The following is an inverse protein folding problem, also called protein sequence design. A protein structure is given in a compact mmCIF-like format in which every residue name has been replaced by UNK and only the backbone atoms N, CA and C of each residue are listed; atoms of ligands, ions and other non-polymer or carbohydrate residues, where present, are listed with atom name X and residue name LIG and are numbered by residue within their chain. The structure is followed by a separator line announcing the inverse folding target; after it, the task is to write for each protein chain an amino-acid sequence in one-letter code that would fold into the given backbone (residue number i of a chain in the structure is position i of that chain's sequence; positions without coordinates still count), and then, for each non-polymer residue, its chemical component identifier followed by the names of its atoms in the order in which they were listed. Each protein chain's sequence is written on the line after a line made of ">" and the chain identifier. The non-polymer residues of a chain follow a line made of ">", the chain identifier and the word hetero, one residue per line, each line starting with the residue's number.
data_IF_021981563277
#
_entry.id   IF_021981563277
#
_cell.length_a   1.000
_cell.length_b   1.000
_cell.length_c   1.000
_cell.angle_alpha   90.00
_cell.angle_beta   90.00
_cell.angle_gamma   90.00
#
_symmetry.space_group_name_H-M   'P 1'
#
loop_
_entity.id
_entity.type
_entity.pdbx_description
1 polymer ?
#
# COMPACT_ATOMS: atom_id res chain seq x y z
N UNK A 1 8.96 -28.52 19.19
CA UNK A 1 9.22 -27.20 19.18
C UNK A 1 9.18 -26.57 17.46
N UNK A 2 7.46 -25.63 17.32
CA UNK A 2 8.43 -25.31 15.45
C UNK A 2 8.85 -24.22 15.83
N UNK A 3 10.25 -23.91 15.34
CA UNK A 3 10.86 -22.85 15.16
C UNK A 3 10.26 -21.69 14.99
N UNK A 4 8.90 -20.64 15.18
CA UNK A 4 8.40 -19.63 14.51
C UNK A 4 9.62 -18.52 13.62
N UNK A 5 9.70 -18.83 12.55
CA UNK A 5 10.26 -18.13 11.36
C UNK A 5 9.45 -17.65 10.57
N UNK A 6 9.53 -15.61 11.75
CA UNK A 6 8.76 -14.86 11.43
C UNK A 6 9.22 -14.32 10.30
N UNK A 7 8.77 -14.14 9.15
CA UNK A 7 8.42 -13.14 7.97
C UNK A 7 7.48 -12.11 7.92
N UNK A 8 7.95 -11.05 8.29
CA UNK A 8 6.52 -10.06 8.46
C UNK A 8 6.65 -9.18 7.05
N UNK A 9 5.59 -8.61 6.22
CA UNK A 9 5.96 -7.79 5.72
C UNK A 9 5.32 -6.51 6.38
N UNK A 10 6.16 -5.92 5.64
CA UNK A 10 5.55 -4.30 6.41
C UNK A 10 5.04 -3.14 4.78
N UNK A 11 5.84 -3.52 4.22
CA UNK A 11 4.99 -2.44 2.69
C UNK A 11 5.26 -2.87 2.10
N UNK A 12 5.22 -2.80 1.16
CA UNK A 12 4.51 -2.65 -0.86
C UNK A 12 5.02 -1.32 -1.31
N UNK A 13 6.02 -1.40 -2.56
CA UNK A 13 6.61 0.02 -3.41
C UNK A 13 5.16 0.03 -4.88
N UNK A 14 3.95 -0.53 -4.07
CA UNK A 14 3.05 0.30 -5.19
C UNK A 14 2.55 1.61 -5.20
N UNK A 15 2.53 2.37 -6.08
CA UNK A 15 2.01 3.85 -5.82
C UNK A 15 0.30 3.74 -6.32
N UNK A 16 0.20 4.49 -4.63
CA UNK A 16 -1.73 4.50 -4.52
C UNK A 16 -2.05 5.75 -6.00
N UNK A 17 -3.05 5.17 -6.38
CA UNK A 17 -3.41 6.09 -7.72
C UNK A 17 -4.23 6.51 -7.03
N UNK A 18 -5.13 6.22 -5.88
CA UNK A 18 -6.17 6.54 -5.20
C UNK A 18 -6.18 6.04 -3.70
N UNK A 19 -6.78 6.79 -2.66
CA UNK A 19 -7.00 6.91 -1.37
C UNK A 19 -7.64 5.51 -1.46
N UNK A 20 -7.13 4.61 -0.67
CA UNK A 20 -7.72 3.20 -0.30
C UNK A 20 -9.27 3.03 0.98
N UNK A 21 -9.88 4.41 0.71
CA UNK A 21 -11.06 4.34 1.66
C UNK A 21 -11.68 3.37 1.95
N UNK A 22 -12.57 2.39 0.87
CA UNK A 22 -13.12 1.35 1.27
C UNK A 22 -12.37 0.03 1.92
N UNK A 23 -10.80 0.41 1.80
CA UNK A 23 -10.07 -0.66 2.40
C UNK A 23 -9.64 -0.41 3.99
N UNK A 24 -9.77 0.72 3.95
CA UNK A 24 -9.78 1.57 5.56
C UNK A 24 -11.38 1.11 5.93
N UNK A 25 -12.35 1.04 5.29
CA UNK A 25 -13.60 0.95 6.23
C UNK A 25 -13.60 -0.42 6.55
N UNK A 26 -13.41 -0.99 5.47
CA UNK A 26 -13.53 -2.89 5.89
C UNK A 26 -12.39 -3.21 7.20
N UNK A 27 -11.18 -2.58 7.38
CA UNK A 27 -9.98 -2.64 7.98
C UNK A 27 -10.67 -1.82 9.61
N UNK A 28 -11.59 -1.06 9.54
CA UNK A 28 -12.11 -0.48 10.40
C UNK A 28 -13.55 -1.40 11.05
N UNK A 29 -14.30 -2.14 10.04
CA UNK A 29 -15.40 -2.77 10.24
C UNK A 29 -14.83 -4.23 10.81
N UNK A 30 -13.89 -4.91 10.40
CA UNK A 30 -13.49 -6.23 10.87
C UNK A 30 -12.12 -5.96 12.52
N UNK A 31 -12.42 -4.47 12.51
CA UNK A 31 -11.60 -4.44 13.92
C UNK A 31 -12.98 -3.89 14.79
N UNK A 32 -13.95 -3.23 14.45
CA UNK A 32 -15.80 -3.19 15.42
C UNK A 32 -15.52 -4.76 15.69
N UNK A 33 -15.95 -5.44 14.53
CA UNK A 33 -16.30 -6.89 14.67
C UNK A 33 -15.77 -7.18 16.02
N UNK A 34 -14.22 -7.30 15.82
CA UNK A 34 -13.43 -8.42 16.57
C UNK A 34 -13.39 -7.77 17.87
N UNK A 35 -13.75 -6.50 18.40
CA UNK A 35 -14.03 -5.73 19.50
C UNK A 35 -15.22 -6.30 20.16
N UNK A 36 -16.00 -6.29 19.13
CA UNK A 36 -17.48 -7.45 19.50
C UNK A 36 -17.59 -8.71 19.95
N UNK A 37 -16.82 -9.18 19.68
CA UNK A 37 -16.42 -10.50 19.62
C UNK A 37 -15.93 -10.76 21.16
N UNK A 38 -15.31 -9.85 21.12
CA UNK A 38 -14.60 -9.75 22.97
C UNK A 38 -15.11 -9.24 23.45
N UNK A 39 -15.96 -8.62 23.83
CA UNK A 39 -16.98 -8.23 24.60
C UNK A 39 -18.06 -8.72 25.11
N UNK A 40 -18.30 -10.05 23.89
CA UNK A 40 -19.28 -11.14 23.85
C UNK A 40 -18.77 -11.98 25.00
N UNK A 41 -17.47 -12.62 24.60
CA UNK A 41 -16.86 -13.89 25.50
C UNK A 41 -16.43 -12.73 26.93
N UNK A 42 -16.14 -11.76 27.28
CA UNK A 42 -16.44 -11.17 28.32
C UNK A 42 -17.73 -11.14 29.14
N UNK A 43 -18.52 -11.00 28.58
CA UNK A 43 -20.20 -10.93 28.59
C UNK A 43 -20.40 -12.15 29.42
N UNK A 44 -20.30 -12.80 28.11
CA UNK A 44 -20.79 -14.43 28.66
C UNK A 44 -20.10 -15.32 29.62
N UNK A 45 -19.09 -14.89 29.72
CA UNK A 45 -18.07 -15.60 30.37
C UNK A 45 -18.18 -15.67 32.12
N UNK A 46 -18.91 -14.36 32.17
CA UNK A 46 -19.60 -13.75 33.36
C UNK A 46 -20.90 -14.10 34.05
N UNK A 47 -21.22 -15.10 33.10
CA UNK A 47 -22.67 -15.11 33.59
C UNK A 47 -22.85 -16.94 33.74
N UNK A 48 -24.01 -17.51 34.22
CA UNK A 48 -23.98 -18.60 35.12
C UNK A 48 -25.06 -19.51 33.88
N UNK A 49 -23.66 -20.11 33.60
CA UNK A 49 -24.52 -21.36 32.10
C UNK A 49 -23.90 -20.54 30.63
N UNK A 50 -22.78 -19.30 30.80
CA UNK A 50 -22.04 -18.50 30.36
C UNK A 50 -21.29 -19.50 28.84
N UNK A 51 -21.31 -20.78 29.21
CA UNK A 51 -20.83 -21.14 27.86
C UNK A 51 -21.97 -21.81 26.85
N UNK A 52 -22.52 -22.22 27.67
CA UNK A 52 -24.14 -22.71 26.83
C UNK A 52 -25.28 -21.18 26.16
N UNK A 53 -24.56 -20.08 26.78
CA UNK A 53 -25.12 -18.87 26.55
C UNK A 53 -24.57 -18.35 25.35
N UNK A 54 -22.82 -18.59 25.32
CA UNK A 54 -21.85 -18.26 24.30
C UNK A 54 -22.14 -18.91 23.08
N UNK A 55 -22.37 -20.48 23.32
CA UNK A 55 -22.85 -21.17 21.98
C UNK A 55 -24.12 -20.63 21.92
N UNK A 56 -25.19 -20.75 22.07
CA UNK A 56 -25.95 -19.62 21.52
C UNK A 56 -26.06 -18.58 20.76
N UNK A 57 -25.88 -17.75 20.93
CA UNK A 57 -25.71 -16.32 21.12
C UNK A 57 -24.94 -15.79 20.42
N UNK A 58 -23.56 -16.15 20.42
CA UNK A 58 -22.13 -15.11 19.84
C UNK A 58 -22.30 -15.15 18.71
N UNK A 59 -22.07 -13.83 17.96
CA UNK A 59 -21.88 -13.81 16.33
C UNK A 59 -20.70 -14.98 15.80
N UNK A 60 -19.76 -14.70 16.93
CA UNK A 60 -18.99 -15.84 16.08
C UNK A 60 -19.18 -17.21 16.08
N UNK A 61 -20.38 -17.54 16.42
CA UNK A 61 -21.11 -19.23 16.18
C UNK A 61 -21.84 -18.99 14.89
N UNK A 62 -22.68 -18.07 15.33
CA UNK A 62 -23.89 -17.60 14.49
C UNK A 62 -23.29 -17.35 12.96
N UNK A 63 -22.46 -16.36 12.92
CA UNK A 63 -21.70 -16.11 11.48
C UNK A 63 -20.45 -16.95 10.83
N UNK A 64 -19.93 -17.78 11.78
CA UNK A 64 -19.04 -19.11 11.46
C UNK A 64 -19.53 -19.71 10.22
N UNK A 65 -18.33 -19.83 9.02
CA UNK A 65 -18.55 -20.87 8.05
C UNK A 65 -18.77 -22.08 8.72
N UNK A 66 -20.10 -22.48 8.37
CA UNK A 66 -20.42 -23.81 8.85
C UNK A 66 -21.51 -24.60 7.86
N UNK A 67 -20.76 -25.20 6.99
CA UNK A 67 -21.83 -25.75 5.75
C UNK A 67 -22.22 -24.61 4.85
N UNK A 68 -23.11 -25.01 3.85
CA UNK A 68 -23.55 -24.26 3.02
C UNK A 68 -24.42 -22.91 3.48
N UNK A 69 -24.63 -22.15 4.68
CA UNK A 69 -25.81 -21.38 4.64
C UNK A 69 -25.21 -19.67 4.50
N UNK A 70 -25.79 -19.09 3.92
CA UNK A 70 -25.42 -17.91 3.42
C UNK A 70 -25.05 -16.81 4.23
N UNK A 71 -25.48 -17.25 5.86
CA UNK A 71 -24.90 -16.33 6.69
C UNK A 71 -23.76 -16.78 7.05
N UNK A 72 -22.86 -17.84 6.79
CA UNK A 72 -21.98 -18.31 7.40
C UNK A 72 -20.75 -18.06 6.31
N UNK A 73 -20.92 -17.76 4.88
CA UNK A 73 -20.12 -17.45 3.05
C UNK A 73 -20.17 -16.13 3.47
N UNK A 74 -21.14 -15.32 3.85
CA UNK A 74 -21.03 -13.84 4.15
C UNK A 74 -20.27 -13.08 5.10
N UNK A 75 -20.66 -14.02 6.32
CA UNK A 75 -20.59 -13.39 7.68
C UNK A 75 -18.75 -13.76 8.56
N UNK A 76 -18.67 -14.90 7.67
CA UNK A 76 -17.03 -15.60 8.30
C UNK A 76 -15.57 -14.59 7.86
N UNK A 77 -16.00 -13.96 7.16
CA UNK A 77 -14.68 -12.87 6.57
C UNK A 77 -14.75 -11.87 7.56
N UNK A 78 -15.48 -11.69 8.55
CA UNK A 78 -15.17 -10.57 9.47
C UNK A 78 -15.07 -10.81 10.61
N UNK A 79 -15.15 -12.27 11.02
CA UNK A 79 -14.56 -12.73 12.59
C UNK A 79 -13.41 -13.17 12.59
N UNK A 80 -12.88 -13.03 13.53
CA UNK A 80 -11.55 -13.78 14.01
C UNK A 80 -11.53 -14.42 15.27
N UNK A 81 -11.06 -15.71 15.13
CA UNK A 81 -10.43 -16.43 15.99
C UNK A 81 -9.49 -16.37 17.48
N UNK A 82 -8.77 -15.36 16.93
CA UNK A 82 -8.05 -14.67 18.19
C UNK A 82 -7.17 -13.68 17.95
N UNK A 83 -6.66 -12.47 18.75
CA UNK A 83 -5.67 -11.47 18.54
C UNK A 83 -4.32 -11.36 17.50
N UNK A 84 -3.29 -12.71 17.37
CA UNK A 84 -2.99 -12.78 16.28
C UNK A 84 -3.22 -12.92 15.26
N UNK A 85 -4.47 -13.85 15.00
CA UNK A 85 -5.17 -14.02 13.51
C UNK A 85 -5.90 -12.73 13.29
N UNK A 86 -6.56 -11.62 14.54
CA UNK A 86 -6.78 -10.76 13.70
C UNK A 86 -5.85 -9.28 13.44
N UNK A 87 -4.28 -9.98 14.01
CA UNK A 87 -3.64 -8.91 13.39
C UNK A 87 -2.73 -9.02 12.68
N UNK A 88 -2.82 -10.43 12.16
CA UNK A 88 -2.16 -11.00 10.93
C UNK A 88 -3.31 -10.10 9.81
N UNK A 89 -4.32 -10.59 9.92
CA UNK A 89 -5.29 -9.71 8.82
C UNK A 89 -5.05 -8.58 8.81
N UNK A 90 -5.01 -7.84 9.62
CA UNK A 90 -4.84 -6.13 9.36
C UNK A 90 -3.62 -5.95 8.76
N UNK A 91 -2.63 -6.55 8.74
CA UNK A 91 -1.09 -6.57 8.69
C UNK A 91 -1.41 -6.45 7.03
N UNK A 92 -2.22 -7.86 6.18
CA UNK A 92 -2.29 -8.51 5.42
C UNK A 92 -3.19 -7.11 4.38
N UNK A 93 -4.70 -6.88 4.95
CA UNK A 93 -5.76 -6.14 4.37
C UNK A 93 -4.72 -4.41 4.45
N UNK A 94 -3.06 -3.74 5.36
CA UNK A 94 -2.80 -2.97 5.15
C UNK A 94 -2.37 -2.52 4.36
N UNK A 95 -1.36 -3.89 3.68
CA UNK A 95 -0.10 -3.99 2.79
C UNK A 95 -0.76 -4.66 1.26
N UNK A 96 -2.21 -5.07 1.47
CA UNK A 96 -1.99 -5.79 -0.35
C UNK A 96 -3.71 -5.31 -0.37
N UNK A 97 -4.07 -5.01 0.98
CA UNK A 97 -5.63 -4.36 0.37
C UNK A 97 -5.60 -2.83 -0.11
N UNK A 98 -4.87 -2.23 0.82
CA UNK A 98 -4.59 -0.58 0.34
C UNK A 98 -4.54 -0.75 -1.33
N UNK A 99 -3.18 -1.64 -1.57
CA UNK A 99 -2.93 -1.48 -2.83
C UNK A 99 -3.93 -2.40 -4.53
N UNK A 100 -4.66 -3.10 -3.77
CA UNK A 100 -5.61 -3.92 -4.87
C UNK A 100 -6.54 -2.44 -5.07
N UNK A 101 -6.66 -2.16 -3.90
CA UNK A 101 -7.97 -0.79 -3.48
C UNK A 101 -7.64 -0.04 -4.40
N UNK A 102 -6.35 0.51 -4.02
CA UNK A 102 -6.09 1.47 -5.42
C UNK A 102 -6.23 1.45 -6.57
N UNK A 103 -5.72 -0.15 -7.11
CA UNK A 103 -6.06 -0.66 -8.19
C UNK A 103 -7.18 -0.85 -8.97
N UNK A 104 -8.33 -0.89 -8.16
CA UNK A 104 -9.78 -0.74 -8.49
C UNK A 104 -10.50 0.25 -8.25
N UNK A 105 -10.29 0.38 -7.48
CA UNK A 105 -11.39 2.40 -7.04
C UNK A 105 -12.00 1.68 -5.75
N UNK A 106 -12.38 2.45 -5.44
CA UNK A 106 -13.26 2.73 -3.72
C UNK A 106 -14.72 1.90 -3.88
N UNK A 107 -14.98 2.02 -4.90
CA UNK A 107 -16.87 1.39 -5.17
C UNK A 107 -16.43 0.16 -5.94
N UNK A 108 -16.04 -0.84 -6.43
CA UNK A 108 -15.13 -1.77 -6.96
C UNK A 108 -14.86 -2.55 -6.08
N UNK A 109 -14.15 -1.84 -4.73
CA UNK A 109 -13.28 -3.13 -3.91
C UNK A 109 -14.30 -3.89 -3.15
N UNK A 110 -15.44 -3.39 -2.49
CA UNK A 110 -16.19 -3.67 -1.80
C UNK A 110 -16.63 -5.13 -2.32
N UNK A 111 -17.46 -5.19 -3.59
CA UNK A 111 -18.05 -6.57 -3.92
C UNK A 111 -16.95 -7.27 -4.19
N UNK A 112 -15.68 -7.23 -4.50
CA UNK A 112 -14.87 -7.63 -4.97
C UNK A 112 -14.15 -8.42 -3.51
N UNK A 113 -14.17 -7.85 -2.75
CA UNK A 113 -13.54 -8.19 -1.16
C UNK A 113 -14.35 -9.77 -0.74
N UNK A 114 -16.01 -9.21 -0.50
CA UNK A 114 -16.81 -10.19 -0.75
C UNK A 114 -16.97 -11.42 -1.27
N UNK A 115 -17.12 -10.83 -2.50
CA UNK A 115 -16.95 -11.82 -3.70
C UNK A 115 -15.88 -13.10 -3.61
N UNK A 116 -14.61 -12.81 -2.78
CA UNK A 116 -13.14 -13.48 -3.10
C UNK A 116 -13.73 -13.93 -1.44
N UNK A 117 -14.09 -13.44 -0.34
CA UNK A 117 -14.65 -14.14 0.42
C UNK A 117 -15.52 -15.62 0.39
N UNK A 118 -16.34 -15.40 -0.64
CA UNK A 118 -17.71 -16.19 -0.85
C UNK A 118 -16.91 -17.09 -1.51
N UNK A 119 -15.90 -16.95 -2.40
CA UNK A 119 -15.53 -17.83 -3.21
C UNK A 119 -14.33 -18.32 -2.28
N UNK A 120 -13.90 -17.90 -1.49
CA UNK A 120 -12.89 -18.85 -0.40
C UNK A 120 -13.81 -19.73 0.56
N UNK A 121 -14.85 -19.04 1.00
CA UNK A 121 -15.63 -20.40 1.55
C UNK A 121 -16.04 -21.33 0.85
N UNK A 122 -16.79 -21.04 -0.27
CA UNK A 122 -16.99 -22.59 -1.48
C UNK A 122 -15.66 -23.34 -1.69
N UNK A 123 -14.52 -22.81 -2.01
CA UNK A 123 -13.26 -23.45 -1.72
C UNK A 123 -12.85 -24.64 -0.33
N UNK A 124 -13.35 -24.03 0.67
CA UNK A 124 -13.18 -24.36 1.82
C UNK A 124 -14.15 -25.84 1.50
N UNK A 125 -15.99 -25.70 1.82
CA UNK A 125 -16.64 -26.39 1.85
C UNK A 125 -16.29 -27.47 0.92
N UNK A 126 -15.65 -27.54 -0.22
CA UNK A 126 -15.71 -28.47 -1.25
C UNK A 126 -14.82 -29.47 -0.69
N UNK A 127 -13.47 -28.99 0.11
CA UNK A 127 -12.41 -29.94 0.34
C UNK A 127 -12.54 -29.99 2.12
N UNK A 128 -13.13 -29.15 3.29
CA UNK A 128 -12.91 -29.18 4.24
C UNK A 128 -14.28 -28.99 4.69
N UNK A 129 -15.08 -30.09 5.30
CA UNK A 129 -16.41 -29.08 5.89
C UNK A 129 -16.22 -28.73 7.38
N UNK A 130 -14.81 -28.71 7.46
CA UNK A 130 -14.61 -27.58 9.08
C UNK A 130 -15.43 -26.65 9.25
N UNK A 131 -15.16 -26.07 10.77
CA UNK A 131 -15.83 -24.56 10.80
C UNK A 131 -14.28 -23.37 10.55
N UNK A 132 -15.20 -22.41 9.92
CA UNK A 132 -14.04 -21.79 9.23
C UNK A 132 -14.33 -20.47 9.85
N UNK A 133 -13.41 -19.15 10.37
CA UNK A 133 -13.65 -18.11 10.43
C UNK A 133 -12.60 -17.01 10.27
N UNK A 134 -12.51 -16.12 9.78
CA UNK A 134 -11.45 -14.84 9.23
C UNK A 134 -11.71 -14.60 7.74
N UNK A 135 -10.83 -13.27 7.74
CA UNK A 135 -11.00 -12.47 6.65
C UNK A 135 -9.80 -13.12 5.85
N UNK A 136 -9.51 -13.96 6.37
CA UNK A 136 -8.15 -14.52 5.50
C UNK A 136 -8.01 -15.03 3.92
N UNK A 137 -9.57 -15.91 3.78
CA UNK A 137 -9.71 -16.12 3.04
C UNK A 137 -10.00 -15.17 1.55
N UNK A 138 -10.75 -13.88 2.04
CA UNK A 138 -10.62 -13.21 0.84
C UNK A 138 -9.43 -12.02 0.73
N UNK A 139 -8.87 -11.92 2.06
CA UNK A 139 -7.13 -11.71 1.53
C UNK A 139 -6.46 -12.52 0.98
N UNK A 140 -6.92 -13.66 1.04
CA UNK A 140 -5.78 -14.89 -0.43
C UNK A 140 -6.31 -14.24 -1.17
N UNK A 141 -7.33 -13.93 -1.45
CA UNK A 141 -7.84 -13.54 -2.71
C UNK A 141 -7.17 -12.24 -3.58
N UNK A 142 -7.30 -10.95 -2.53
CA UNK A 142 -6.65 -10.00 -2.41
C UNK A 142 -5.27 -10.08 -3.10
N UNK A 143 -4.29 -10.97 -2.54
CA UNK A 143 -3.10 -11.45 -2.91
C UNK A 143 -3.04 -12.32 -3.86
N UNK A 144 -3.96 -13.13 -4.40
CA UNK A 144 -3.85 -13.87 -6.12
C UNK A 144 -4.18 -12.29 -6.87
N UNK A 145 -5.28 -11.26 -6.89
CA UNK A 145 -5.32 -10.28 -7.59
C UNK A 145 -3.85 -9.59 -7.56
N UNK A 146 -3.23 -8.91 -6.32
CA UNK A 146 -1.88 -8.52 -6.20
C UNK A 146 -0.94 -8.98 -6.93
N UNK A 147 -0.27 -10.20 -7.25
CA UNK A 147 0.28 -10.73 -7.78
C UNK A 147 0.19 -10.73 -9.28
N UNK A 148 -0.85 -10.83 -10.03
CA UNK A 148 -1.30 -10.54 -11.05
C UNK A 148 -1.25 -9.12 -11.35
N UNK A 149 -1.41 -8.19 -10.92
CA UNK A 149 -1.35 -6.55 -10.96
C UNK A 149 0.25 -6.04 -10.81
N UNK A 150 0.94 -7.03 -9.77
CA UNK A 150 2.42 -6.46 -9.18
C UNK A 150 3.35 -7.70 -9.04
N UNK A 151 3.55 -8.22 -9.96
CA UNK A 151 4.42 -9.42 -9.77
C UNK A 151 5.95 -8.84 -9.22
N UNK A 152 6.20 -7.92 -10.34
CA UNK A 152 7.51 -7.35 -9.97
C UNK A 152 8.09 -6.31 -9.25
N UNK A 153 7.19 -5.98 -8.43
CA UNK A 153 6.86 -5.29 -7.31
C UNK A 153 7.77 -5.70 -6.19
N UNK A 154 8.78 -5.29 -5.52
CA UNK A 154 8.79 -5.45 -4.18
C UNK A 154 8.00 -5.34 -2.56
N UNK A 155 8.47 -6.23 -1.98
CA UNK A 155 7.95 -6.38 -0.39
C UNK A 155 8.68 -6.41 0.29
N UNK A 156 8.79 -5.33 1.41
CA UNK A 156 10.10 -4.80 2.05
C UNK A 156 9.47 -5.66 3.61
N UNK A 157 10.59 -6.78 3.70
CA UNK A 157 10.11 -7.49 4.66
C UNK A 157 11.06 -6.92 5.92
N UNK A 158 10.65 -6.95 7.02
CA UNK A 158 11.68 -8.05 8.69
C UNK A 158 11.57 -9.00 9.22
N UNK A 159 12.93 -10.02 8.82
CA UNK A 159 13.04 -10.99 9.57
C UNK A 159 12.97 -10.74 11.38
N UNK A 160 12.53 -11.15 11.84
CA UNK A 160 12.84 -11.13 13.39
C UNK A 160 12.65 -12.81 14.12
N UNK A 161 14.18 -13.19 14.43
CA UNK A 161 13.87 -14.28 15.42
C UNK A 161 14.06 -14.10 17.06
N UNK A 162 12.46 -14.05 17.38
CA UNK A 162 12.41 -13.30 18.54
C UNK A 162 13.56 -13.83 19.97
N UNK A 163 14.46 -14.93 19.41
CA UNK A 163 14.91 -15.79 20.38
C UNK A 163 16.18 -15.77 20.28
N UNK A 164 17.38 -15.48 18.73
CA UNK A 164 18.57 -16.11 18.62
C UNK A 164 19.31 -14.60 17.84
N UNK A 165 18.40 -13.62 17.59
CA UNK A 165 18.95 -12.77 16.36
C UNK A 165 19.04 -11.49 17.20
N UNK A 166 19.82 -10.86 17.81
CA UNK A 166 20.09 -9.29 18.54
C UNK A 166 19.79 -8.44 17.61
N UNK A 167 19.65 -8.71 16.11
CA UNK A 167 19.51 -7.55 15.07
C UNK A 167 18.27 -8.31 14.13
N UNK A 168 16.81 -7.11 14.25
CA UNK A 168 16.16 -7.51 13.10
C UNK A 168 16.99 -7.38 11.44
N UNK A 169 16.04 -8.58 10.59
CA UNK A 169 17.21 -7.92 9.20
C UNK A 169 16.13 -7.83 8.55
N UNK A 170 16.22 -6.36 7.52
CA UNK A 170 15.54 -5.98 6.59
C UNK A 170 16.29 -6.20 5.52
N UNK A 171 15.34 -6.96 4.49
CA UNK A 171 15.47 -7.10 3.07
C UNK A 171 14.02 -6.73 2.02
N UNK A 172 14.17 -6.66 0.96
CA UNK A 172 12.76 -6.29 -0.27
C UNK A 172 13.15 -7.81 -0.81
N UNK A 173 11.89 -8.38 -1.11
CA UNK A 173 12.26 -9.45 -2.34
C UNK A 173 11.22 -9.24 -3.21
N UNK A 174 11.26 -9.55 -4.48
CA UNK A 174 10.27 -9.71 -5.32
C UNK A 174 8.27 -10.42 -4.91
N UNK A 175 7.65 -9.41 -5.31
CA UNK A 175 6.15 -10.16 -4.62
C UNK A 175 5.94 -11.47 -5.19
N UNK A 176 6.30 -12.04 -6.58
CA UNK A 176 6.13 -13.24 -7.11
C UNK A 176 6.62 -14.66 -6.37
N UNK A 177 7.94 -13.98 -5.78
CA UNK A 177 8.43 -15.25 -5.22
C UNK A 177 8.06 -15.55 -3.76
N UNK A 178 7.95 -14.32 -2.85
CA UNK A 178 7.38 -14.39 -1.60
C UNK A 178 5.92 -14.91 -1.84
N UNK A 179 5.33 -14.51 -2.53
CA UNK A 179 3.76 -15.23 -2.51
C UNK A 179 3.91 -16.71 -2.87
N UNK A 180 4.49 -16.75 -4.03
CA UNK A 180 4.79 -18.39 -3.96
C UNK A 180 5.48 -18.90 -3.15
N UNK A 181 6.25 -18.50 -2.44
CA UNK A 181 6.91 -19.40 -0.91
C UNK A 181 5.36 -19.60 -0.03
N UNK A 182 4.62 -18.50 0.39
CA UNK A 182 3.49 -18.61 0.93
C UNK A 182 2.33 -19.29 0.26
N UNK A 183 2.28 -19.23 -0.69
CA UNK A 183 1.30 -20.13 -1.43
C UNK A 183 1.70 -21.76 -1.11
N UNK A 184 2.83 -21.82 -1.48
CA UNK A 184 3.33 -23.32 -1.58
C UNK A 184 3.06 -23.77 -0.04
N UNK A 185 3.47 -22.92 1.09
CA UNK A 185 3.10 -23.04 2.55
C UNK A 185 1.52 -23.77 2.79
N UNK A 186 0.72 -22.75 2.40
CA UNK A 186 -0.43 -23.35 2.74
C UNK A 186 -0.92 -24.76 1.49
N UNK A 187 -0.20 -25.11 0.45
CA UNK A 187 -0.74 -26.11 0.15
C UNK A 187 0.34 -27.51 1.10
N UNK A 188 1.35 -27.61 1.66
CA UNK A 188 1.95 -27.88 2.77
C UNK A 188 0.83 -28.00 3.45
N UNK A 189 0.31 -26.49 4.02
CA UNK A 189 -0.18 -27.07 5.34
C UNK A 189 -1.58 -27.86 5.28
N UNK A 190 -2.52 -27.51 4.05
CA UNK A 190 -3.55 -28.17 3.58
C UNK A 190 -3.19 -29.74 3.28
N UNK A 191 -2.11 -30.19 2.74
CA UNK A 191 -1.83 -31.94 2.81
C UNK A 191 -1.54 -32.05 4.11
N UNK A 192 -1.00 -31.75 5.10
CA UNK A 192 -0.75 -31.80 6.81
C UNK A 192 -1.73 -31.87 7.15
N UNK A 193 -3.20 -31.52 7.29
CA UNK A 193 -4.53 -31.52 7.60
C UNK A 193 -4.15 -30.29 8.85
N UNK A 194 -3.74 -29.44 9.28
CA UNK A 194 -4.14 -29.01 10.33
C UNK A 194 -5.46 -27.92 10.78
N UNK A 195 -6.17 -28.12 11.69
CA UNK A 195 -7.70 -28.19 11.45
C UNK A 195 -7.57 -26.30 12.54
N UNK A 196 -6.47 -25.94 12.85
CA UNK A 196 -6.04 -24.57 12.97
C UNK A 196 -6.27 -23.28 12.07
N UNK A 197 -5.98 -23.76 10.98
CA UNK A 197 -5.96 -22.83 9.53
C UNK A 197 -6.51 -23.10 8.47
N UNK A 198 -7.63 -22.56 7.97
CA UNK A 198 -8.70 -23.20 7.13
C UNK A 198 -7.68 -23.18 5.82
N UNK A 199 -6.82 -24.06 5.24
CA UNK A 199 -5.65 -23.49 4.49
C UNK A 199 -6.58 -23.87 2.80
N UNK A 200 -7.69 -24.93 2.71
CA UNK A 200 -9.00 -24.96 1.35
C UNK A 200 -9.39 -23.07 1.36
N UNK A 201 -9.69 -22.62 2.05
CA UNK A 201 -10.17 -21.09 1.59
C UNK A 201 -8.98 -20.61 1.27
N UNK A 202 -8.08 -20.01 1.35
CA UNK A 202 -6.95 -19.70 1.13
C UNK A 202 -6.50 -20.31 -0.19
N UNK A 203 -6.16 -21.07 -0.67
CA UNK A 203 -6.40 -21.78 -1.89
C UNK A 203 -7.62 -21.08 -2.92
N UNK A 204 -8.38 -21.83 -2.34
CA UNK A 204 -9.89 -21.51 -3.07
C UNK A 204 -9.60 -19.80 -3.06
N UNK A 205 -9.68 -19.03 -2.52
CA UNK A 205 -9.57 -17.25 -2.67
C UNK A 205 -8.35 -16.94 -3.26
N UNK A 206 -7.66 -17.53 -3.47
CA UNK A 206 -6.37 -16.93 -4.24
C UNK A 206 -6.58 -17.66 -5.70
N UNK A 207 -6.82 -18.57 -5.86
CA UNK A 207 -7.34 -18.98 -7.29
C UNK A 207 -8.74 -18.21 -7.65
N UNK A 208 -9.35 -17.99 -7.13
CA UNK A 208 -10.41 -17.01 -7.26
C UNK A 208 -10.14 -15.39 -7.93
N UNK A 209 -9.03 -14.87 -7.07
CA UNK A 209 -8.10 -13.63 -7.33
C UNK A 209 -7.71 -13.83 -8.41
N UNK A 210 -6.67 -14.41 -8.69
CA UNK A 210 -6.29 -14.63 -9.69
C UNK A 210 -6.80 -14.47 -10.95
N UNK A 211 -7.78 -15.50 -10.93
CA UNK A 211 -8.86 -15.48 -12.30
C UNK A 211 -9.34 -14.21 -12.16
N UNK A 212 -10.00 -13.32 -11.50
CA UNK A 212 -11.02 -12.68 -11.37
C UNK A 212 -9.66 -11.23 -11.95
N UNK A 213 -8.65 -11.08 -11.68
CA UNK A 213 -8.17 -10.09 -11.86
C UNK A 213 -7.13 -10.15 -13.20
N UNK A 214 -7.14 -11.68 -13.49
CA UNK A 214 -6.86 -11.66 -15.17
C UNK A 214 -8.02 -11.59 -16.29
N UNK A 215 -8.99 -11.71 -15.94
CA UNK A 215 -10.34 -11.45 -16.44
C UNK A 215 -10.63 -10.41 -16.43
N UNK A 216 -10.19 -9.26 -15.14
CA UNK A 216 -10.17 -7.69 -15.33
C UNK A 216 -9.47 -7.34 -15.93
N UNK A 217 -8.39 -7.46 -16.60
CA UNK A 217 -7.24 -7.01 -17.44
C UNK A 217 -7.61 -7.24 -18.68
N UNK A 218 -8.23 -8.81 -19.31
CA UNK A 218 -8.11 -8.92 -20.42
C UNK A 218 -9.57 -8.31 -20.57
N UNK A 219 -10.55 -7.83 -20.12
CA UNK A 219 -11.88 -7.40 -20.27
C UNK A 219 -11.67 -5.29 -20.25
N UNK A 220 -10.78 -5.20 -20.08
CA UNK A 220 -9.95 -3.50 -20.01
C UNK A 220 -10.83 -2.79 -18.78
N UNK A 221 -11.54 -3.74 -17.87
CA UNK A 221 -11.89 -3.58 -16.76
C UNK A 221 -10.95 -2.47 -15.68
N UNK A 222 -9.53 -2.94 -15.98
CA UNK A 222 -8.49 -2.65 -15.20
C UNK A 222 -7.48 -1.98 -16.49
N UNK A 223 -6.81 -0.84 -16.50
CA UNK A 223 -5.60 -0.70 -17.27
C UNK A 223 -4.54 -0.56 -16.30
N UNK A 224 -3.10 -1.24 -16.95
CA UNK A 224 -1.97 -0.96 -16.29
C UNK A 224 -1.19 0.07 -16.45
N UNK A 225 -0.54 0.95 -15.74
CA UNK A 225 -0.07 2.00 -15.65
C UNK A 225 1.30 1.42 -16.84
N UNK A 226 1.90 2.77 -17.38
CA UNK A 226 3.19 2.08 -18.21
C UNK A 226 4.40 1.74 -17.70
N UNK A 227 4.64 2.00 -16.16
CA UNK A 227 5.80 1.50 -15.83
C UNK A 227 5.40 0.11 -15.56
N UNK A 228 3.91 -0.58 -15.07
CA UNK A 228 3.56 -1.95 -14.56
C UNK A 228 3.75 -2.88 -14.98
N UNK A 229 4.23 -4.16 -14.94
CA UNK A 229 4.15 -4.98 -15.94
C UNK A 229 2.89 -5.88 -15.13
N UNK A 230 1.99 -6.43 -15.86
CA UNK A 230 1.25 -7.59 -14.85
C UNK A 230 1.80 -9.11 -15.50
N UNK A 231 1.52 -9.84 -14.33
CA UNK A 231 1.74 -11.50 -15.11
C UNK A 231 1.57 -11.63 -16.12
N UNK A 232 0.56 -11.37 -17.09
CA UNK A 232 -0.20 -11.46 -18.18
C UNK A 232 1.02 -10.86 -19.56
N UNK A 233 1.59 -9.72 -19.37
CA UNK A 233 2.88 -8.97 -19.57
C UNK A 233 4.19 -9.58 -19.27
N UNK A 234 4.55 -10.24 -18.43
CA UNK A 234 5.66 -11.54 -18.23
C UNK A 234 5.58 -12.66 -18.82
N UNK A 235 4.51 -13.00 -19.14
CA UNK A 235 3.95 -14.42 -19.99
C UNK A 235 3.91 -13.98 -21.19
N UNK A 236 4.16 -12.87 -21.70
CA UNK A 236 4.11 -12.65 -23.33
C UNK A 236 2.26 -12.36 -23.83
N UNK A 237 1.41 -12.68 -22.57
CA UNK A 237 0.18 -12.76 -23.28
C UNK A 237 -0.87 -11.06 -22.82
N UNK A 238 0.17 -10.16 -22.35
CA UNK A 238 -0.33 -8.26 -22.77
C UNK A 238 -0.29 -8.41 -23.65
N UNK A 239 -1.60 -7.39 -24.24
CA UNK A 239 -2.01 -6.40 -24.96
C UNK A 239 -1.28 -5.46 -25.61
N UNK A 240 -0.60 -5.63 -26.52
CA UNK A 240 0.24 -4.71 -27.20
C UNK A 240 0.00 -3.20 -27.27
N UNK A 241 -1.32 -3.04 -27.95
CA UNK A 241 -1.75 -2.45 -28.23
C UNK A 241 -2.16 -1.08 -27.53
N UNK A 242 -2.11 -1.24 -26.09
CA UNK A 242 -2.57 -0.41 -25.29
C UNK A 242 -0.85 0.14 -24.43
N UNK A 243 -0.15 -0.61 -25.26
CA UNK A 243 1.29 0.34 -24.49
C UNK A 243 1.50 1.19 -25.99
N UNK A 244 0.83 1.12 -26.72
CA UNK A 244 1.15 2.21 -28.25
C UNK A 244 0.60 3.92 -27.36
N UNK A 245 -0.43 3.26 -27.26
CA UNK A 245 -1.24 4.61 -27.40
C UNK A 245 -0.81 5.62 -25.78
N UNK A 246 0.05 4.84 -25.22
CA UNK A 246 0.70 5.60 -23.72
C UNK A 246 2.17 5.71 -24.00
N UNK A 247 2.63 5.60 -25.56
CA UNK A 247 4.56 6.03 -26.16
C UNK A 247 4.53 7.07 -26.63
N UNK A 248 3.21 8.11 -26.17
CA UNK A 248 3.64 9.25 -26.65
C UNK A 248 3.40 10.08 -25.53
N UNK A 249 4.41 11.08 -25.25
CA UNK A 249 4.80 12.52 -24.50
C UNK A 249 4.94 12.09 -23.35
N UNK A 250 3.81 12.13 -22.25
CA UNK A 250 3.94 12.46 -20.94
C UNK A 250 4.88 11.63 -19.81
N UNK A 251 5.60 12.88 -19.37
CA UNK A 251 6.81 12.10 -18.05
C UNK A 251 5.79 12.13 -16.67
N UNK A 252 5.93 11.18 -15.75
CA UNK A 252 5.12 11.27 -14.85
C UNK A 252 5.49 12.61 -13.77
N UNK A 253 4.39 12.67 -12.89
CA UNK A 253 4.77 13.93 -11.77
C UNK A 253 6.07 13.76 -11.00
N UNK A 254 5.99 12.23 -10.38
CA UNK A 254 7.50 12.12 -9.56
C UNK A 254 8.79 11.71 -10.57
N UNK A 255 8.48 11.68 -12.00
CA UNK A 255 10.13 11.30 -12.29
C UNK A 255 10.29 12.78 -12.97
N UNK A 256 9.42 13.72 -12.94
CA UNK A 256 9.39 15.28 -13.01
C UNK A 256 10.63 15.78 -11.79
N UNK A 257 9.74 15.31 -10.71
CA UNK A 257 10.10 15.62 -9.21
C UNK A 257 11.17 15.62 -8.99
N UNK A 258 11.65 14.04 -9.18
CA UNK A 258 13.13 13.54 -9.20
C UNK A 258 14.28 14.06 -10.04
N UNK A 259 14.02 14.64 -11.36
CA UNK A 259 14.63 15.07 -12.11
C UNK A 259 15.50 16.10 -11.58
N UNK A 260 14.37 17.03 -11.26
CA UNK A 260 14.11 18.34 -10.48
C UNK A 260 15.09 18.09 -9.05
N UNK A 261 15.00 17.44 -8.42
CA UNK A 261 16.17 17.15 -7.37
C UNK A 261 17.41 16.71 -7.88
N UNK A 262 17.55 16.12 -8.94
CA UNK A 262 18.86 15.69 -9.23
C UNK A 262 19.71 16.88 -10.10
N UNK A 263 18.78 17.74 -10.90
CA UNK A 263 19.09 18.66 -11.50
C UNK A 263 19.90 19.79 -10.31
N UNK A 264 18.90 19.64 -9.48
CA UNK A 264 19.16 20.75 -8.51
C UNK A 264 20.29 20.49 -7.18
N UNK A 265 20.44 19.06 -7.06
CA UNK A 265 21.41 18.80 -6.62
C UNK A 265 22.85 19.18 -7.26
N UNK A 266 22.90 18.58 -8.31
CA UNK A 266 23.70 18.67 -9.84
C UNK A 266 24.58 20.19 -9.65
N UNK A 267 23.40 21.05 -9.61
CA UNK A 267 23.79 22.47 -9.73
C UNK A 267 24.42 22.94 -8.58
N UNK A 268 23.94 22.72 -7.24
CA UNK A 268 24.93 22.50 -5.84
C UNK A 268 26.13 22.19 -5.82
N UNK A 269 26.35 21.18 -6.27
CA UNK A 269 27.51 20.33 -6.15
C UNK A 269 28.88 21.03 -7.35
N UNK A 270 28.08 21.87 -8.26
CA UNK A 270 29.17 22.25 -9.32
C UNK A 270 29.25 23.51 -9.44
N UNK A 271 28.35 24.55 -8.31
CA UNK A 271 28.44 25.78 -8.21
C UNK A 271 30.05 25.96 -7.59
N UNK A 272 30.68 26.78 -7.98
CA UNK A 272 32.16 26.92 -7.56
C UNK A 272 32.33 28.53 -6.84
N UNK A 273 31.79 28.27 -5.30
CA UNK A 273 32.63 29.52 -4.26
C UNK A 273 31.28 29.80 -3.91
N UNK A 274 31.12 30.00 -2.64
CA UNK A 274 30.02 30.86 -1.49
C UNK A 274 30.84 32.38 -1.92
N UNK A 275 29.65 33.51 -2.41
CA UNK A 275 29.77 34.85 -2.49
C UNK A 275 30.37 35.39 -1.24
N UNK A 276 31.36 35.58 -1.47
CA UNK A 276 31.61 36.69 -0.35
C UNK A 276 30.88 38.25 -0.66
N UNK A 277 30.83 38.74 0.76
CA UNK A 277 29.48 40.02 0.47
C UNK A 277 30.76 41.13 0.87
N UNK A 278 30.90 41.92 -0.82
CA UNK A 278 31.41 43.06 -0.73
C UNK A 278 30.79 44.28 -0.80
N UNK A 279 30.89 45.48 0.10
CA UNK A 279 29.97 46.76 0.32
C UNK A 279 30.88 47.17 -1.37
N UNK A 280 29.34 48.15 -1.69
CA UNK A 280 29.17 49.14 -2.55
C UNK A 280 28.73 50.43 -2.27
N UNK A 281 29.63 51.58 -2.56
CA UNK A 281 29.14 52.80 -1.90
C UNK A 281 27.88 53.47 -2.69
N UNK A 282 27.16 54.13 -2.53
CA UNK A 282 25.80 55.17 -3.06
C UNK A 282 26.13 55.98 -4.12
N UNK A 283 25.66 55.88 -5.27
CA UNK A 283 26.01 57.27 -6.14
C UNK A 283 24.25 58.22 -5.59
N UNK A 284 24.63 59.55 -5.62
CA UNK A 284 23.50 60.11 -5.81
C UNK A 284 22.68 60.54 -6.76
N UNK A 285 21.27 61.12 -6.68
CA UNK A 285 19.87 61.81 -7.25
C UNK A 285 18.73 60.44 -7.42
N UNK A 286 17.88 61.33 -7.70
CA UNK A 286 16.78 62.21 -7.24
C UNK A 286 15.47 61.23 -6.61
N UNK A 287 14.79 62.01 -5.72
CA UNK A 287 13.98 61.38 -4.74
C UNK A 287 12.88 60.35 -5.35
N UNK A 288 13.13 58.80 -4.85
CA UNK A 288 12.13 58.12 -4.44
C UNK A 288 12.78 56.92 -5.43
N UNK A 289 14.14 56.50 -6.19
CA UNK A 289 14.71 55.52 -6.94
C UNK A 289 16.25 55.75 -6.45
N UNK A 290 16.66 54.27 -5.78
CA UNK A 290 17.71 53.89 -6.13
C UNK A 290 18.61 53.60 -7.20
N UNK A 291 19.65 53.71 -7.44
CA UNK A 291 20.57 53.27 -8.73
C UNK A 291 21.39 52.63 -7.96
N UNK A 292 22.08 51.36 -8.57
CA UNK A 292 23.32 50.75 -8.35
C UNK A 292 23.67 50.04 -9.39
N UNK A 293 25.18 49.42 -8.99
CA UNK A 293 25.77 48.24 -10.36
C UNK A 293 25.63 46.89 -9.19
N UNK A 294 24.99 45.63 -10.25
CA UNK A 294 25.46 44.64 -9.89
C UNK A 294 26.81 44.30 -9.60
N UNK A 295 27.30 43.45 -9.64
CA UNK A 295 28.85 42.52 -10.21
C UNK A 295 29.25 42.40 -11.26
N UNK A 296 27.89 41.87 -11.99
CA UNK A 296 28.34 41.27 -13.71
C UNK A 296 27.94 42.39 -14.39
N UNK A 297 28.26 44.11 -14.17
CA UNK A 297 28.14 45.17 -14.41
C UNK A 297 26.83 45.74 -14.89
N UNK A 298 25.57 44.91 -14.80
CA UNK A 298 24.54 45.28 -14.78
C UNK A 298 24.17 46.30 -14.27
N UNK A 299 23.04 47.94 -14.82
CA UNK A 299 22.71 48.81 -13.80
C UNK A 299 21.34 48.32 -13.31
N UNK A 300 20.87 48.33 -11.83
CA UNK A 300 19.77 48.32 -11.55
C UNK A 300 19.24 49.67 -10.85
N UNK A 301 17.76 49.58 -10.86
CA UNK A 301 16.80 50.79 -10.70
C UNK A 301 15.81 50.07 -9.83
N UNK A 302 16.03 50.55 -8.71
CA UNK A 302 14.70 49.94 -7.55
C UNK A 302 14.45 51.32 -6.76
N UNK A 303 13.04 51.35 -6.41
CA UNK A 303 12.28 52.06 -5.70
C UNK A 303 13.16 52.24 -4.63
N UNK A 304 12.73 53.24 -4.22
CA UNK A 304 13.73 53.59 -2.39
C UNK A 304 12.61 53.04 -0.95
N UNK A 305 11.45 52.52 -1.46
CA UNK A 305 10.68 51.40 -0.77
C UNK A 305 11.42 50.39 -0.44
N UNK A 306 12.45 49.70 -1.45
CA UNK A 306 13.18 48.81 -1.16
C UNK A 306 14.93 48.81 -0.64
N UNK A 307 14.87 50.27 -0.52
CA UNK A 307 15.83 49.84 0.83
C UNK A 307 16.11 49.58 1.90
N UNK A 308 17.20 48.26 1.91
CA UNK A 308 17.47 47.66 2.92
C UNK A 308 17.29 46.16 2.30
N UNK A 309 16.63 45.90 1.73
CA UNK A 309 16.04 45.12 0.88
C UNK A 309 16.81 44.26 0.32
N UNK A 310 16.67 42.70 -0.41
CA UNK A 310 17.50 42.03 -1.00
C UNK A 310 16.90 42.09 -2.27
N UNK A 311 17.17 42.48 -3.38
CA UNK A 311 17.14 41.93 -5.05
C UNK A 311 17.42 41.39 -5.81
N UNK A 312 17.01 40.64 -6.52
CA UNK A 312 17.89 39.33 -7.55
C UNK A 312 18.25 40.51 -8.81
N UNK A 313 19.47 40.60 -9.14
CA UNK A 313 19.64 41.01 -10.53
C UNK A 313 19.05 39.86 -11.53
N UNK A 314 18.04 41.17 -12.73
CA UNK A 314 17.60 40.33 -13.87
C UNK A 314 18.24 39.45 -14.61
N UNK A 315 19.55 40.05 -14.83
CA UNK A 315 20.70 39.64 -15.52
C UNK A 315 21.59 37.96 -15.32
N UNK A 316 21.78 38.14 -14.00
CA UNK A 316 22.73 36.99 -13.50
C UNK A 316 21.97 36.36 -12.43
N UNK A 317 21.03 37.18 -12.04
CA UNK A 317 20.08 36.47 -10.94
C UNK A 317 20.65 36.54 -9.61
N UNK A 318 21.76 36.95 -9.33
CA UNK A 318 22.74 37.54 -8.17
C UNK A 318 21.87 38.31 -7.07
N UNK A 319 22.23 37.74 -6.01
CA UNK A 319 21.50 39.06 -5.05
C UNK A 319 22.07 39.96 -4.46
N UNK A 320 21.39 41.10 -4.74
CA UNK A 320 22.66 41.97 -4.65
C UNK A 320 21.76 42.53 -3.23
N UNK A 321 22.10 43.19 -2.55
CA UNK A 321 21.37 44.06 -0.92
C UNK A 321 21.36 45.50 -1.59
N UNK A 322 19.71 45.97 -1.51
CA UNK A 322 20.05 47.82 -1.98
C UNK A 322 20.52 48.62 -0.60
N UNK A 323 21.35 49.51 -0.80
CA UNK A 323 21.52 50.61 0.72
C UNK A 323 20.11 50.98 0.85
N UNK A 324 20.59 51.09 2.02
CA UNK A 324 19.55 52.02 2.59
C UNK A 324 20.42 53.59 2.48
N UNK A 325 18.95 54.29 2.13
CA UNK A 325 19.44 55.93 1.32
C UNK A 325 19.66 56.83 3.08
#
# INVERSE_FOLDING_TARGET
>A
MLKVFLFFPYRVDVPHKYRPAMNWLIVATVTLVFFCQVAERVKYGSLPGGAERYAANSITIQYSLNGWGIKGLLGSIWLHGGILHFAGNLLYLWIFGNAVCSKLGNLKYLPVYVGLGVAAGIGHLLFSGGRAVGASGAISGLIGMYLVFFPENSISCFFCFIFMLQRPIWFSIRSFWMILVWFVLNIFGAIRGSESVAYYAHIGGFFAGVALAILLLKTGKITMERYERSILDLLGLGDKKVRTSASMGDRTPWQRKWEVQEQTKALEETSPVKPEETPVEPEDTPAGFIRLRCSCGQPIKVSGQYAGSIVRCPKCSNRVKIPQA
#
